data_IF_072169257754
#
_entry.id   IF_072169257754
#
_cell.length_a   1.000
_cell.length_b   1.000
_cell.length_c   1.000
_cell.angle_alpha   90.00
_cell.angle_beta   90.00
_cell.angle_gamma   90.00
#
_symmetry.space_group_name_H-M   'P 1'
#
loop_
_entity.id
_entity.type
_entity.pdbx_description
1 polymer ?
#
# COMPACT_ATOMS: atom_id res chain seq x y z
N UNK A 1 -4.50 15.85 14.50
CA UNK A 1 -4.18 14.91 13.59
C UNK A 1 -5.09 14.64 12.46
N UNK A 2 -6.04 14.69 12.59
CA UNK A 2 -6.84 15.15 11.10
C UNK A 2 -6.34 15.70 10.08
N UNK A 3 -6.29 16.94 10.19
CA UNK A 3 -6.17 17.80 9.41
C UNK A 3 -4.39 17.92 8.79
N UNK A 4 -3.57 17.37 9.67
CA UNK A 4 -1.87 17.21 9.62
C UNK A 4 -1.96 15.99 8.19
N UNK A 5 -2.66 14.95 8.87
CA UNK A 5 -2.99 14.09 7.57
C UNK A 5 -3.72 13.99 6.66
N UNK A 6 -4.51 14.76 6.43
CA UNK A 6 -5.09 15.36 4.92
C UNK A 6 -4.49 16.36 4.65
N UNK A 7 -3.19 17.10 4.97
CA UNK A 7 -2.49 17.95 3.96
C UNK A 7 -1.31 17.01 3.53
N UNK A 8 -0.81 15.54 3.56
CA UNK A 8 -0.33 14.33 3.57
C UNK A 8 -0.79 13.70 2.91
N UNK A 9 -1.56 14.04 2.10
CA UNK A 9 -2.52 12.71 1.21
C UNK A 9 -2.09 12.85 -0.31
N UNK A 10 -1.69 12.05 -0.78
CA UNK A 10 -1.27 11.41 -2.12
C UNK A 10 -1.80 10.31 -2.82
N UNK A 11 -1.54 9.91 -4.07
CA UNK A 11 -2.57 9.17 -4.50
C UNK A 11 -1.39 7.84 -5.33
N UNK A 12 -1.88 6.70 -5.61
CA UNK A 12 -0.74 5.91 -6.15
C UNK A 12 -0.25 6.49 -7.70
N UNK A 13 -1.55 6.88 -8.47
CA UNK A 13 -0.56 7.93 -9.73
C UNK A 13 0.26 8.72 -9.81
N UNK A 14 0.69 9.42 -8.28
CA UNK A 14 1.54 10.32 -7.82
C UNK A 14 3.16 9.79 -8.21
N UNK A 15 3.15 8.55 -8.62
CA UNK A 15 4.65 7.58 -8.75
C UNK A 15 4.89 7.60 -9.37
N UNK A 16 5.67 7.88 -10.08
CA UNK A 16 6.73 7.75 -11.21
C UNK A 16 7.87 6.32 -11.69
N UNK A 17 7.67 5.57 -11.81
CA UNK A 17 8.44 4.33 -11.92
C UNK A 17 9.16 4.32 -13.13
N UNK A 18 9.34 4.91 -14.14
CA UNK A 18 10.07 4.88 -15.42
C UNK A 18 11.49 4.59 -15.09
N UNK A 19 12.35 4.86 -14.65
CA UNK A 19 13.54 4.74 -14.37
C UNK A 19 13.80 3.75 -13.15
N UNK A 20 13.04 3.23 -12.50
CA UNK A 20 12.99 2.37 -11.50
C UNK A 20 13.47 0.69 -12.10
N UNK A 21 12.59 0.32 -12.92
CA UNK A 21 13.28 -0.96 -13.79
C UNK A 21 14.42 -1.21 -14.18
N UNK A 22 15.40 0.11 -14.48
CA UNK A 22 16.67 -0.25 -15.11
C UNK A 22 17.52 -0.47 -13.52
N UNK A 23 17.57 0.48 -12.91
CA UNK A 23 17.73 0.46 -11.66
C UNK A 23 17.70 -1.27 -10.74
N UNK A 24 16.17 -1.75 -10.72
CA UNK A 24 16.10 -2.90 -10.65
C UNK A 24 16.53 -4.21 -11.03
N UNK A 25 17.27 -3.89 -12.58
CA UNK A 25 18.02 -5.10 -13.50
C UNK A 25 19.74 -4.79 -12.47
N UNK A 26 19.87 -3.94 -12.81
CA UNK A 26 21.47 -3.76 -11.74
C UNK A 26 21.46 -4.01 -10.90
N UNK A 27 20.49 -4.33 -9.73
CA UNK A 27 20.66 -5.09 -8.39
C UNK A 27 21.31 -6.19 -8.36
N UNK A 28 21.89 -7.04 -7.11
CA UNK A 28 22.37 -8.14 -6.82
C UNK A 28 21.05 -9.25 -7.02
N UNK A 29 21.39 -10.16 -6.85
CA UNK A 29 19.76 -11.46 -6.44
C UNK A 29 19.51 -11.11 -5.12
N UNK A 30 20.31 -10.96 -3.94
CA UNK A 30 20.39 -10.77 -2.37
C UNK A 30 19.73 -9.35 -2.48
N UNK A 31 19.81 -8.18 -3.21
CA UNK A 31 19.35 -7.14 -3.15
C UNK A 31 17.72 -7.20 -3.81
N UNK A 32 17.17 -7.87 -4.50
CA UNK A 32 16.30 -8.03 -5.33
C UNK A 32 15.28 -9.01 -4.40
N UNK A 33 16.37 -10.10 -3.96
CA UNK A 33 15.64 -10.95 -2.95
C UNK A 33 14.84 -10.09 -1.48
N UNK A 34 15.47 -9.72 -0.67
CA UNK A 34 15.25 -8.73 -0.02
C UNK A 34 14.43 -7.85 0.16
N UNK A 35 14.48 -6.58 -0.85
CA UNK A 35 13.28 -6.01 -1.38
C UNK A 35 11.93 -7.17 -2.04
N UNK A 36 12.02 -7.94 -2.38
CA UNK A 36 10.84 -8.81 -2.76
C UNK A 36 10.10 -9.13 -1.05
N UNK A 37 10.82 -9.52 -0.43
CA UNK A 37 10.46 -10.06 0.86
C UNK A 37 9.78 -8.67 1.74
N UNK A 38 10.41 -7.61 1.65
CA UNK A 38 10.19 -6.17 2.16
C UNK A 38 8.98 -6.14 1.65
N UNK A 39 8.80 -6.26 0.22
CA UNK A 39 7.07 -5.72 -0.21
C UNK A 39 5.80 -6.62 -0.19
N UNK A 40 6.40 -8.33 0.13
CA UNK A 40 5.53 -9.38 0.09
C UNK A 40 4.70 -9.14 1.75
N UNK A 41 5.88 -9.08 2.36
CA UNK A 41 5.64 -8.47 4.38
C UNK A 41 4.27 -7.59 4.37
N UNK A 42 4.88 -6.31 3.59
CA UNK A 42 3.92 -4.96 4.15
C UNK A 42 2.75 -5.45 2.80
N UNK A 43 2.39 -5.93 1.68
CA UNK A 43 1.15 -6.44 1.07
C UNK A 43 0.63 -7.04 2.18
N UNK A 44 1.08 -8.21 2.47
CA UNK A 44 0.47 -8.90 3.55
C UNK A 44 0.14 -7.97 5.01
N UNK A 45 0.65 -7.29 5.11
CA UNK A 45 0.18 -6.66 6.84
C UNK A 45 -0.85 -5.70 6.67
N UNK A 46 -0.66 -4.80 4.89
CA UNK A 46 -2.38 -4.06 4.75
C UNK A 46 -3.69 -4.61 5.95
N UNK A 47 -3.80 -5.59 5.09
CA UNK A 47 -4.97 -6.28 5.07
C UNK A 47 -5.41 -6.12 6.82
N UNK A 48 -4.52 -6.89 7.96
CA UNK A 48 -4.01 -7.33 9.01
C UNK A 48 -4.47 -5.67 9.97
N UNK A 49 -3.76 -4.40 9.20
CA UNK A 49 -3.49 -2.94 9.86
C UNK A 49 -5.21 -2.47 9.70
N UNK A 50 -5.73 -2.65 8.02
CA UNK A 50 -7.24 -1.94 8.50
C UNK A 50 -8.06 -2.86 8.73
N UNK A 51 -7.96 -4.11 8.67
CA UNK A 51 -8.67 -4.56 9.75
C UNK A 51 -8.99 -4.30 11.01
N UNK A 52 -8.06 -4.04 11.46
CA UNK A 52 -7.89 -3.74 13.06
C UNK A 52 -8.49 -2.23 13.27
N UNK A 53 -8.10 -1.26 12.36
CA UNK A 53 -8.76 0.04 12.37
C UNK A 53 -9.79 0.48 12.45
N UNK A 54 -10.90 -0.75 11.24
CA UNK A 54 -11.64 -0.61 11.00
C UNK A 54 -12.62 -1.34 12.27
N UNK A 55 -12.27 -2.55 12.59
CA UNK A 55 -13.31 -3.54 13.46
C UNK A 55 -12.94 -2.92 15.00
N UNK A 56 -12.13 -2.34 15.25
CA UNK A 56 -11.64 -2.30 16.74
C UNK A 56 -11.40 -0.67 16.88
N UNK A 57 -10.17 -0.17 16.46
CA UNK A 57 -10.32 1.35 16.87
C UNK A 57 -11.47 2.60 16.45
N UNK A 58 -11.58 2.09 15.12
CA UNK A 58 -12.87 3.34 14.06
C UNK A 58 -14.24 3.04 15.45
N UNK A 59 -14.36 1.68 15.80
CA UNK A 59 -15.25 1.70 16.48
C UNK A 59 -15.69 1.41 17.58
N UNK A 60 -14.36 1.97 18.46
CA UNK A 60 -14.75 1.52 19.88
C UNK A 60 -14.23 2.75 20.47
N UNK A 61 -13.98 3.87 19.52
CA UNK A 61 -13.52 5.26 20.29
C UNK A 61 -14.93 6.53 19.60
N UNK A 62 -15.36 7.13 20.42
CA UNK A 62 -16.38 8.05 20.13
C UNK A 62 -16.26 9.02 19.88
N UNK A 63 -15.21 9.61 20.09
CA UNK A 63 -14.81 11.22 20.20
C UNK A 63 -14.48 11.14 18.38
N UNK A 64 -15.80 12.26 17.58
CA UNK A 64 -15.87 12.82 16.14
C UNK A 64 -14.83 12.78 15.92
N UNK A 65 -13.73 13.72 16.31
CA UNK A 65 -12.18 14.32 15.44
C UNK A 65 -11.88 13.00 15.59
N UNK A 66 -11.74 11.81 16.31
CA UNK A 66 -11.05 11.05 16.36
C UNK A 66 -11.05 9.78 15.15
N UNK A 67 -12.73 10.00 15.29
CA UNK A 67 -13.06 8.88 14.05
C UNK A 67 -12.74 9.46 12.11
N UNK A 68 -13.00 10.83 12.48
CA UNK A 68 -12.33 11.41 11.04
C UNK A 68 -10.58 10.83 11.02
N UNK A 69 -10.24 10.78 11.76
CA UNK A 69 -8.52 10.77 11.55
C UNK A 69 -8.27 8.97 11.29
N UNK A 70 -9.31 8.32 11.86
CA UNK A 70 -9.30 6.65 11.63
C UNK A 70 -9.80 6.75 10.14
N UNK A 71 -11.02 7.24 9.85
CA UNK A 71 -11.43 7.01 8.58
C UNK A 71 -10.27 7.48 7.92
N UNK A 72 -9.58 8.55 7.89
CA UNK A 72 -8.32 9.13 6.62
C UNK A 72 -6.95 8.28 7.02
N UNK A 73 -6.92 7.54 8.02
CA UNK A 73 -5.88 6.59 8.34
C UNK A 73 -6.10 5.43 6.81
N UNK A 74 -7.49 5.01 7.26
CA UNK A 74 -8.01 3.54 6.70
C UNK A 74 -7.87 3.84 5.06
N UNK A 75 -7.94 5.18 4.43
CA UNK A 75 -7.85 5.61 3.39
C UNK A 75 -6.62 5.80 3.16
N UNK A 76 -5.83 6.18 3.47
CA UNK A 76 -4.30 5.60 3.26
C UNK A 76 -3.56 4.67 3.03
N UNK A 77 -3.98 3.86 3.97
CA UNK A 77 -3.68 1.93 3.87
C UNK A 77 -3.92 1.44 3.08
N UNK A 78 -5.55 2.27 2.16
CA UNK A 78 -5.96 1.39 0.96
C UNK A 78 -5.19 1.69 -0.34
N UNK A 79 -4.33 3.47 -0.46
CA UNK A 79 -3.01 4.07 -0.91
C UNK A 79 -2.40 2.88 -0.76
N UNK A 80 -1.52 2.59 0.04
CA UNK A 80 -0.26 2.07 0.67
C UNK A 80 -0.60 0.20 -0.10
N UNK A 81 -1.53 -0.12 0.10
CA UNK A 81 -1.86 -1.38 -0.90
C UNK A 81 -1.93 -1.55 -2.05
N UNK A 82 -2.64 -0.41 -2.62
CA UNK A 82 -2.37 -0.39 -3.86
C UNK A 82 -1.17 -0.08 -4.55
N UNK A 83 -0.20 0.67 -4.07
CA UNK A 83 1.34 1.06 -4.41
C UNK A 83 1.89 -0.30 -4.18
N UNK A 84 1.67 -1.00 -3.31
CA UNK A 84 2.71 -2.52 -2.80
C UNK A 84 2.15 -3.56 -4.22
N UNK A 85 1.03 -3.46 -4.43
CA UNK A 85 0.20 -4.16 -5.16
C UNK A 85 1.05 -3.63 -7.05
N UNK A 86 1.05 -2.46 -6.85
CA UNK A 86 1.74 -1.83 -7.78
C UNK A 86 3.26 -2.13 -8.36
N UNK A 87 3.89 -2.09 -7.41
CA UNK A 87 5.58 -2.40 -7.22
C UNK A 87 5.87 -3.84 -6.82
N UNK A 88 4.94 -4.84 -6.92
CA UNK A 88 4.73 -5.86 -6.51
C UNK A 88 4.76 -6.72 -8.26
N UNK A 89 3.71 -6.00 -8.87
CA UNK A 89 3.49 -6.17 -10.54
C UNK A 89 4.47 -5.59 -11.22
N UNK A 90 5.03 -4.91 -10.77
CA UNK A 90 6.22 -3.99 -11.52
C UNK A 90 7.62 -4.72 -11.70
N UNK A 91 7.96 -5.06 -10.44
CA UNK A 91 9.38 -5.93 -10.23
C UNK A 91 8.97 -7.84 -10.02
N UNK A 92 8.34 -7.87 -9.73
CA UNK A 92 7.89 -9.44 -9.06
C UNK A 92 6.90 -9.72 -10.56
N UNK A 93 7.84 -9.87 -11.41
CA UNK A 93 7.02 -10.07 -13.06
C UNK A 93 7.24 -11.91 -12.97
N UNK A 94 6.06 -12.24 -12.80
CA UNK A 94 6.14 -13.97 -12.49
C UNK A 94 5.57 -13.59 -14.52
N UNK A 95 6.29 -14.85 -15.69
CA UNK A 95 5.61 -15.07 -16.54
C UNK A 95 4.88 -16.16 -16.47
N UNK A 96 3.53 -15.61 -16.07
CA UNK A 96 3.03 -17.13 -15.70
C UNK A 96 1.22 -16.58 -14.36
N UNK A 97 0.56 -15.14 -15.43
CA UNK A 97 -0.36 -14.89 -14.87
C UNK A 97 -0.85 -13.89 -13.47
N UNK A 98 -1.32 -13.07 -13.07
CA UNK A 98 -2.81 -12.91 -13.30
C UNK A 98 -2.71 -11.11 -13.57
N UNK A 99 -3.65 -10.31 -14.15
CA UNK A 99 -4.08 -8.94 -14.37
C UNK A 99 -5.13 -8.73 -13.18
N UNK A 100 -4.31 -8.02 -11.82
CA UNK A 100 -4.81 -7.37 -10.49
C UNK A 100 -5.82 -6.54 -10.55
N UNK A 101 -6.00 -6.19 -11.67
CA UNK A 101 -7.02 -5.02 -12.24
C UNK A 101 -8.21 -5.23 -12.15
N UNK A 102 -8.82 -6.28 -11.36
CA UNK A 102 -10.37 -6.94 -10.66
C UNK A 102 -10.42 -6.26 -9.52
N UNK A 103 -9.56 -6.36 -8.52
CA UNK A 103 -9.70 -6.45 -6.94
C UNK A 103 -10.25 -4.55 -6.50
N UNK A 104 -9.97 -3.65 -6.90
CA UNK A 104 -10.31 -2.50 -6.77
C UNK A 104 -11.38 -1.34 -8.32
N UNK A 105 -11.65 -2.45 -9.15
CA UNK A 105 -13.07 -1.58 -9.89
C UNK A 105 -14.02 -1.91 -9.25
N UNK A 106 -14.73 -2.57 -8.23
CA UNK A 106 -15.74 -2.59 -7.73
C UNK A 106 -16.39 -1.91 -6.83
#
# INVERSE_FOLDING_TARGET
MYKKAGASFWTTEELDLVHDLKDWANLTDNERFFIKHVLVFFAASGGIVNENLTMNFSNEVQVPEARCFYGFQITIENVHSEVYSLLIGTYINDRGRISTTSVMRR
#
